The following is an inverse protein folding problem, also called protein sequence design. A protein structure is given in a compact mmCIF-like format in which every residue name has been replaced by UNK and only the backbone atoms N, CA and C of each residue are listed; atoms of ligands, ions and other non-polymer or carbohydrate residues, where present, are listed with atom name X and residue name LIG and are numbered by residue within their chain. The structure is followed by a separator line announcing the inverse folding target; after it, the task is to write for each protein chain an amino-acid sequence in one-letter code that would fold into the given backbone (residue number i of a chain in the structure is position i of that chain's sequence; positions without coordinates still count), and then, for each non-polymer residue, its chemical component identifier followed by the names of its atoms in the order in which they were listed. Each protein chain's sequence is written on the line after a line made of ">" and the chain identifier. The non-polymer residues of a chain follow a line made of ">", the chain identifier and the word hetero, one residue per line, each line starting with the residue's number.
data_IF_031108069279
#
_entry.id   IF_031108069279
#
_cell.length_a   1.000
_cell.length_b   1.000
_cell.length_c   1.000
_cell.angle_alpha   90.00
_cell.angle_beta   90.00
_cell.angle_gamma   90.00
#
_symmetry.space_group_name_H-M   'P 1'
#
loop_
_entity.id
_entity.type
_entity.pdbx_description
1 polymer ?
#
# COMPACT_ATOMS: atom_id res chain seq x y z
N UNK A 1 11.14 -70.66 2.39
CA UNK A 1 11.00 -72.15 2.36
C UNK A 1 11.07 -71.93 4.03
N UNK A 2 10.08 -71.70 4.92
CA UNK A 2 8.72 -71.68 4.80
C UNK A 2 8.03 -70.20 4.88
N UNK A 3 7.35 -69.44 4.84
CA UNK A 3 5.91 -70.13 4.67
C UNK A 3 5.25 -70.12 6.27
N UNK A 4 4.54 -68.85 6.58
CA UNK A 4 3.17 -68.60 6.64
C UNK A 4 2.48 -69.29 8.11
N UNK A 5 1.59 -68.54 8.66
CA UNK A 5 0.64 -67.38 8.52
C UNK A 5 0.82 -66.80 9.67
N UNK A 6 0.49 -65.21 10.09
CA UNK A 6 -0.96 -64.74 10.66
C UNK A 6 -0.90 -62.98 10.20
N UNK A 7 -1.85 -63.18 9.16
CA UNK A 7 -2.47 -61.44 8.77
C UNK A 7 -2.56 -60.32 9.83
N UNK A 8 -2.85 -59.51 9.48
CA UNK A 8 -4.24 -58.10 10.24
C UNK A 8 -3.48 -56.98 10.76
N UNK A 9 -3.72 -55.38 10.39
CA UNK A 9 -4.50 -55.12 9.56
C UNK A 9 -3.75 -53.78 9.29
N UNK A 10 -4.13 -53.04 8.50
CA UNK A 10 -4.36 -51.43 7.90
C UNK A 10 -4.95 -50.64 8.71
N UNK A 11 -4.51 -49.34 8.86
CA UNK A 11 -4.45 -48.17 8.68
C UNK A 11 -3.28 -47.21 9.35
N UNK A 12 -2.53 -46.11 8.79
CA UNK A 12 -3.51 -44.69 8.71
C UNK A 12 -3.43 -43.84 9.36
N UNK A 13 -2.86 -42.94 9.84
CA UNK A 13 -3.07 -41.51 10.76
C UNK A 13 -4.02 -41.37 11.92
N UNK A 14 -2.88 -40.42 12.61
CA UNK A 14 -3.10 -39.40 13.68
C UNK A 14 -2.47 -38.84 14.46
N UNK A 15 -2.03 -38.06 14.20
CA UNK A 15 -0.81 -37.15 15.19
C UNK A 15 -1.83 -36.30 16.24
N UNK A 16 -1.89 -36.42 16.89
CA UNK A 16 -2.68 -35.26 18.06
C UNK A 16 -1.39 -34.41 19.01
N UNK A 17 -0.81 -33.53 18.26
CA UNK A 17 -0.30 -32.06 18.58
C UNK A 17 -1.35 -31.00 18.57
N UNK A 18 -2.93 -30.71 18.99
CA UNK A 18 -3.34 -29.57 19.02
C UNK A 18 -3.35 -29.24 21.31
N UNK A 19 -3.05 -28.11 21.50
CA UNK A 19 -3.26 -27.76 22.53
C UNK A 19 -2.58 -25.66 22.13
N UNK A 20 -3.23 -24.91 21.41
CA UNK A 20 -3.88 -24.04 22.15
C UNK A 20 -3.33 -22.91 23.17
N UNK A 21 -3.17 -21.84 22.58
CA UNK A 21 -2.62 -20.29 23.35
C UNK A 21 -2.94 -19.32 22.50
N UNK A 22 -3.56 -18.36 22.51
CA UNK A 22 -4.77 -17.59 23.07
C UNK A 22 -5.71 -16.45 22.18
N UNK A 23 -6.61 -17.12 22.20
CA UNK A 23 -8.07 -15.94 21.67
C UNK A 23 -7.96 -15.12 22.93
N UNK A 24 -8.50 -13.46 22.59
CA UNK A 24 -9.03 -12.81 23.20
C UNK A 24 -9.01 -11.87 24.22
N UNK A 25 -8.28 -10.93 24.10
CA UNK A 25 -8.43 -9.24 24.82
C UNK A 25 -8.86 -8.09 24.39
N UNK A 26 -9.51 -8.24 22.77
CA UNK A 26 -9.81 -7.04 22.28
C UNK A 26 -11.12 -6.27 22.03
N UNK A 27 -11.91 -6.82 23.16
CA UNK A 27 -13.64 -6.37 22.58
C UNK A 27 -14.10 -5.13 23.22
N UNK A 28 -13.39 -5.04 24.49
CA UNK A 28 -13.79 -3.64 25.24
C UNK A 28 -13.33 -2.35 24.93
N UNK A 29 -12.09 -2.52 24.71
CA UNK A 29 -11.16 -1.53 23.81
C UNK A 29 -12.35 -0.75 22.71
N UNK A 30 -12.06 -1.63 21.44
CA UNK A 30 -13.15 -1.58 20.63
C UNK A 30 -14.36 -0.94 20.96
N UNK A 31 -15.20 -1.62 21.64
CA UNK A 31 -16.40 -0.96 21.71
C UNK A 31 -16.76 0.60 22.24
N UNK A 32 -15.62 0.76 23.07
CA UNK A 32 -15.49 2.27 23.89
C UNK A 32 -15.26 2.99 22.80
N UNK A 33 -14.35 2.63 21.93
CA UNK A 33 -13.21 3.81 20.89
C UNK A 33 -14.67 4.20 20.12
N UNK A 34 -15.20 2.97 19.38
CA UNK A 34 -16.65 3.19 18.24
C UNK A 34 -17.80 4.22 19.05
N UNK A 35 -18.30 3.77 20.48
CA UNK A 35 -19.19 4.57 20.81
C UNK A 35 -18.63 6.13 20.63
N UNK A 36 -17.51 6.69 21.44
CA UNK A 36 -16.95 7.50 20.92
C UNK A 36 -16.41 8.53 20.23
N UNK A 37 -16.31 7.63 18.53
CA UNK A 37 -16.12 8.44 17.35
C UNK A 37 -17.74 8.58 17.13
N UNK A 38 -18.35 7.95 16.87
CA UNK A 38 -19.68 8.09 16.81
C UNK A 38 -19.91 9.40 17.43
N UNK A 39 -20.07 9.66 18.81
CA UNK A 39 -20.72 10.58 19.56
C UNK A 39 -19.91 12.40 19.21
N UNK A 40 -18.65 11.75 18.56
CA UNK A 40 -17.98 12.63 18.00
C UNK A 40 -17.65 13.38 16.66
N UNK A 41 -18.47 12.44 15.97
CA UNK A 41 -18.95 12.23 14.78
C UNK A 41 -20.13 13.16 14.79
N UNK A 42 -21.15 13.03 15.57
CA UNK A 42 -22.56 13.48 16.08
C UNK A 42 -22.17 15.10 16.43
N UNK A 43 -21.10 15.63 16.75
CA UNK A 43 -20.88 17.01 17.15
C UNK A 43 -20.00 17.84 16.17
N UNK A 44 -18.88 16.61 15.57
CA UNK A 44 -17.80 17.12 14.53
C UNK A 44 -18.06 16.30 13.51
N UNK A 45 -18.92 16.28 12.34
CA UNK A 45 -19.91 15.18 11.55
C UNK A 45 -18.25 15.38 10.20
N UNK A 46 -17.47 14.25 9.91
CA UNK A 46 -16.50 14.64 8.82
C UNK A 46 -17.21 15.21 7.41
N UNK A 47 -15.83 16.31 7.14
CA UNK A 47 -16.14 17.07 5.87
C UNK A 47 -15.07 16.50 4.92
N UNK A 48 -16.19 16.60 3.93
CA UNK A 48 -15.42 15.95 1.89
C UNK A 48 -13.89 16.75 2.25
N UNK A 49 -12.96 16.28 2.37
CA UNK A 49 -11.55 17.16 2.36
C UNK A 49 -11.35 17.75 0.68
N UNK A 50 -12.14 17.56 0.07
CA UNK A 50 -11.96 18.53 -1.11
C UNK A 50 -13.50 19.14 -1.48
N UNK A 51 -14.60 18.33 -1.59
CA UNK A 51 -15.51 19.39 -1.85
C UNK A 51 -16.44 20.41 -0.61
N UNK A 52 -15.82 19.94 0.78
CA UNK A 52 -16.40 20.50 1.69
C UNK A 52 -17.65 19.71 2.39
N UNK A 53 -18.67 19.51 1.85
CA UNK A 53 -19.81 18.50 2.07
C UNK A 53 -19.34 17.69 3.30
N UNK A 54 -20.53 17.95 4.36
CA UNK A 54 -20.65 17.31 5.82
C UNK A 54 -21.35 15.77 5.13
N UNK A 55 -20.85 14.57 6.44
CA UNK A 55 -20.80 12.89 6.04
C UNK A 55 -20.09 12.55 5.77
N UNK A 56 -19.23 12.80 5.01
CA UNK A 56 -17.92 11.51 4.74
C UNK A 56 -16.40 12.20 4.28
N UNK A 57 -15.41 11.79 4.88
CA UNK A 57 -14.47 12.41 4.75
C UNK A 57 -13.85 12.38 2.61
N UNK A 58 -14.27 11.76 1.90
CA UNK A 58 -14.13 12.12 0.81
C UNK A 58 -15.53 11.23 0.25
N UNK A 59 -16.27 12.30 -0.41
CA UNK A 59 -17.92 11.94 -1.05
C UNK A 59 -17.98 11.13 -1.97
N UNK A 60 -19.01 10.13 -2.38
CA UNK A 60 -19.69 9.78 -3.23
C UNK A 60 -19.59 10.57 -4.57
N UNK A 61 -19.72 11.95 -4.36
CA UNK A 61 -19.68 12.48 -5.75
C UNK A 61 -18.16 13.10 -6.21
N UNK A 62 -17.06 13.18 -5.15
CA UNK A 62 -15.54 13.77 -5.63
C UNK A 62 -15.05 11.99 -5.95
N UNK A 63 -15.46 10.72 -5.21
CA UNK A 63 -15.06 9.37 -5.45
C UNK A 63 -15.48 9.54 -6.80
N UNK A 64 -16.43 9.37 -7.53
CA UNK A 64 -16.86 9.62 -8.77
C UNK A 64 -16.53 10.48 -9.78
N UNK A 65 -15.78 11.62 -9.22
CA UNK A 65 -14.89 12.58 -9.95
C UNK A 65 -13.33 12.31 -9.86
N UNK A 66 -13.15 11.43 -9.55
CA UNK A 66 -11.44 11.03 -9.53
C UNK A 66 -11.00 10.73 -11.05
N UNK A 67 -10.10 11.71 -11.42
CA UNK A 67 -9.80 11.81 -12.83
C UNK A 67 -8.80 10.51 -13.13
N UNK A 68 -9.66 9.49 -14.34
CA UNK A 68 -8.27 8.36 -14.62
C UNK A 68 -7.50 8.69 -15.38
N UNK A 69 -6.44 7.72 -15.32
CA UNK A 69 -5.09 8.39 -16.13
C UNK A 69 -4.73 8.45 -17.37
N UNK A 70 -3.63 9.35 -17.53
CA UNK A 70 -4.02 9.66 -18.70
C UNK A 70 -3.92 8.28 -20.19
N UNK A 71 -4.32 8.11 -21.08
CA UNK A 71 -4.08 7.15 -21.95
C UNK A 71 -2.53 6.84 -22.53
N UNK A 72 -1.92 8.13 -22.51
CA UNK A 72 -0.44 8.37 -23.44
C UNK A 72 0.56 8.08 -22.05
N UNK A 73 -0.04 8.05 -20.98
CA UNK A 73 1.22 7.68 -19.79
C UNK A 73 1.42 5.81 -19.54
N UNK A 74 2.28 5.21 -20.52
CA UNK A 74 2.33 3.92 -20.00
C UNK A 74 2.86 3.70 -18.60
N UNK A 75 3.15 3.07 -17.61
CA UNK A 75 3.86 2.95 -16.65
C UNK A 75 5.30 2.84 -17.51
N UNK A 76 6.02 3.92 -16.86
CA UNK A 76 7.45 4.17 -18.07
C UNK A 76 7.78 2.49 -17.94
N UNK A 77 8.22 2.65 -18.86
CA UNK A 77 8.86 1.41 -20.01
C UNK A 77 9.89 -0.01 -19.14
N UNK A 78 10.49 1.04 -17.85
CA UNK A 78 10.98 0.48 -16.87
C UNK A 78 10.07 -0.81 -16.39
N UNK A 79 9.17 -0.69 -16.03
CA UNK A 79 7.83 -1.04 -15.03
C UNK A 79 8.24 -2.89 -15.58
N UNK A 80 8.22 -2.53 -16.84
CA UNK A 80 7.97 -4.44 -16.93
C UNK A 80 9.19 -5.08 -16.94
N UNK A 81 10.09 -4.39 -16.48
CA UNK A 81 10.98 -5.10 -15.81
C UNK A 81 10.89 -5.49 -14.36
N UNK A 82 10.56 -4.98 -13.83
CA UNK A 82 10.34 -5.11 -12.03
C UNK A 82 9.12 -5.43 -11.84
N UNK A 83 7.48 -5.20 -12.63
CA UNK A 83 6.69 -5.57 -11.44
C UNK A 83 5.54 -6.35 -12.64
N UNK A 84 4.91 -6.91 -12.26
CA UNK A 84 4.36 -8.06 -13.52
C UNK A 84 2.64 -7.02 -14.02
N UNK A 85 2.36 -6.16 -13.06
CA UNK A 85 1.21 -5.25 -13.29
C UNK A 85 1.35 -4.03 -12.24
N UNK A 86 0.43 -3.00 -12.53
CA UNK A 86 0.46 -1.84 -11.80
C UNK A 86 -0.75 -0.82 -12.53
N UNK A 87 -1.62 -0.49 -10.91
CA UNK A 87 -2.56 0.13 -10.76
C UNK A 87 -2.59 1.54 -10.21
N UNK A 88 -3.08 2.73 -10.54
CA UNK A 88 -3.57 3.50 -9.55
C UNK A 88 -4.91 3.95 -9.67
N UNK A 89 -5.44 4.71 -8.43
CA UNK A 89 -6.93 4.95 -8.72
C UNK A 89 -7.31 5.99 -9.61
N UNK A 90 -5.96 7.03 -9.79
CA UNK A 90 -6.49 7.72 -10.60
C UNK A 90 -5.18 9.06 -11.27
N UNK A 91 -5.25 10.17 -11.48
CA UNK A 91 -4.34 10.99 -11.45
C UNK A 91 -4.09 12.04 -10.82
N UNK A 92 -2.80 12.43 -10.50
CA UNK A 92 -2.72 13.03 -9.28
C UNK A 92 -3.22 14.61 -9.49
N UNK A 93 -4.59 14.93 -9.21
CA UNK A 93 -5.22 16.10 -9.27
C UNK A 93 -6.07 16.47 -8.40
N UNK A 94 -7.14 17.32 -8.88
CA UNK A 94 -8.05 17.99 -7.48
C UNK A 94 -8.16 17.20 -6.21
N UNK A 95 -9.42 15.86 -6.67
CA UNK A 95 -9.69 15.09 -5.49
C UNK A 95 -8.82 14.81 -4.79
N UNK A 96 -7.85 13.63 -5.29
CA UNK A 96 -6.71 12.62 -4.70
C UNK A 96 -5.49 13.40 -4.24
N UNK A 97 -5.12 14.72 -4.73
CA UNK A 97 -4.16 15.44 -4.44
C UNK A 97 -4.44 16.18 -3.20
N UNK A 98 -5.98 16.57 -2.92
CA UNK A 98 -6.22 17.22 -1.94
C UNK A 98 -6.75 15.94 -0.36
N UNK A 99 -6.61 15.08 -1.10
CA UNK A 99 -7.18 13.57 -0.06
C UNK A 99 -5.68 13.28 0.56
N UNK A 100 -4.67 13.16 -0.52
CA UNK A 100 -3.28 12.80 0.11
C UNK A 100 -2.98 14.27 0.70
N UNK A 101 -2.90 15.32 0.39
CA UNK A 101 -2.87 16.21 1.12
C UNK A 101 -3.07 16.29 2.74
N UNK A 102 -4.17 16.32 2.76
CA UNK A 102 -5.23 15.87 4.49
C UNK A 102 -4.37 14.94 4.87
N UNK A 103 -4.39 13.72 4.02
CA UNK A 103 -3.65 12.41 5.04
C UNK A 103 -2.18 12.83 4.97
N UNK A 104 -1.48 13.76 3.97
CA UNK A 104 -0.03 13.79 4.73
C UNK A 104 0.32 14.83 5.64
N UNK A 105 -0.50 15.95 5.89
CA UNK A 105 -0.97 17.13 6.57
C UNK A 105 -1.19 17.76 8.00
N UNK A 106 -2.36 17.26 7.66
CA UNK A 106 -3.71 17.42 8.57
C UNK A 106 -4.16 16.49 9.28
N UNK A 107 -3.36 15.39 9.76
CA UNK A 107 -3.60 14.62 10.15
C UNK A 107 -4.66 13.66 10.60
N UNK A 108 -5.25 13.09 9.18
CA UNK A 108 -6.36 12.46 9.04
C UNK A 108 -6.01 11.06 8.45
N UNK A 109 -5.68 10.40 9.37
CA UNK A 109 -5.20 9.04 9.29
C UNK A 109 -6.51 8.19 8.70
N UNK A 110 -8.06 8.42 8.90
CA UNK A 110 -9.22 7.46 8.58
C UNK A 110 -9.27 7.78 6.72
N UNK A 111 -8.59 8.87 6.21
CA UNK A 111 -8.30 8.81 4.89
C UNK A 111 -7.56 7.56 4.18
N UNK A 112 -6.63 7.43 4.91
CA UNK A 112 -6.06 5.41 4.53
C UNK A 112 -7.11 4.52 4.17
N UNK A 113 -7.72 4.13 5.29
CA UNK A 113 -9.16 3.39 5.12
C UNK A 113 -10.30 3.38 3.85
N UNK A 114 -10.15 5.18 4.24
CA UNK A 114 -11.13 5.33 2.38
C UNK A 114 -10.46 5.15 1.04
N UNK A 115 -9.03 5.23 1.19
CA UNK A 115 -8.47 5.03 0.14
C UNK A 115 -7.75 3.82 -0.19
N UNK A 116 -7.68 2.71 1.23
CA UNK A 116 -7.53 1.67 1.32
C UNK A 116 -8.51 0.82 0.34
N UNK A 117 -9.89 1.28 0.85
CA UNK A 117 -11.12 0.14 0.15
C UNK A 117 -10.91 0.65 -1.10
N UNK A 118 -11.57 1.83 -1.78
CA UNK A 118 -10.97 2.48 -3.03
C UNK A 118 -10.18 1.38 -4.36
N UNK A 119 -8.85 1.71 -3.13
CA UNK A 119 -7.69 0.41 -3.90
C UNK A 119 -7.92 -1.13 -3.95
N UNK A 120 -8.38 -1.56 -3.02
CA UNK A 120 -8.92 -2.93 -2.69
C UNK A 120 -9.92 -2.84 -4.10
N UNK A 121 -11.07 -2.35 -4.42
CA UNK A 121 -11.76 -2.54 -5.61
C UNK A 121 -11.18 -2.60 -6.78
N UNK A 122 -10.58 -2.04 -7.11
CA UNK A 122 -9.32 -1.88 -8.18
C UNK A 122 -8.59 -3.26 -8.30
N UNK A 123 -7.84 -3.98 -7.05
CA UNK A 123 -7.37 -4.96 -7.51
C UNK A 123 -8.00 -5.97 -7.42
N UNK A 124 -9.26 -6.35 -6.79
CA UNK A 124 -10.37 -7.03 -7.13
C UNK A 124 -10.96 -7.57 -8.16
N UNK A 125 -10.65 -6.31 -9.28
CA UNK A 125 -10.93 -6.10 -10.62
C UNK A 125 -10.20 -6.59 -11.56
N UNK A 126 -9.22 -6.54 -11.25
CA UNK A 126 -7.75 -7.25 -11.93
C UNK A 126 -7.93 -8.71 -11.47
N UNK A 127 -8.13 -9.88 -10.72
CA UNK A 127 -8.32 -10.78 -10.15
C UNK A 127 -6.76 -11.12 -9.48
N UNK A 128 -6.00 -10.28 -9.51
CA UNK A 128 -4.38 -10.68 -9.10
C UNK A 128 -4.55 -11.55 -7.71
N UNK A 129 -3.67 -12.39 -7.59
CA UNK A 129 -3.59 -13.31 -6.86
C UNK A 129 -2.17 -13.09 -5.79
N UNK A 130 -2.67 -12.00 -4.89
CA UNK A 130 -1.65 -11.52 -3.83
C UNK A 130 -1.54 -12.17 -2.57
N UNK A 131 -0.25 -12.93 -2.20
CA UNK A 131 -0.08 -13.44 -0.64
C UNK A 131 0.01 -12.36 0.00
N UNK A 132 0.44 -11.47 -0.06
CA UNK A 132 1.55 -10.33 0.92
C UNK A 132 1.87 -8.96 0.38
N UNK A 133 0.80 -8.40 1.37
CA UNK A 133 0.91 -6.76 0.86
C UNK A 133 2.07 -6.12 1.66
N UNK A 134 2.99 -5.24 1.05
CA UNK A 134 4.03 -4.28 1.85
C UNK A 134 3.95 -3.03 1.49
N UNK A 135 3.95 -2.11 2.00
CA UNK A 135 3.51 -0.51 1.98
C UNK A 135 4.56 0.08 1.51
N UNK A 136 5.24 0.73 1.05
CA UNK A 136 6.44 1.39 0.90
C UNK A 136 6.69 2.16 1.90
N UNK A 137 7.85 1.59 3.03
CA UNK A 137 8.62 2.33 4.06
C UNK A 137 8.88 4.39 3.92
N UNK A 138 8.76 5.14 4.67
CA UNK A 138 9.08 6.35 5.14
C UNK A 138 10.42 6.66 5.59
N UNK A 139 11.46 7.42 5.38
CA UNK A 139 12.54 7.33 6.25
C UNK A 139 12.07 7.82 7.43
N UNK A 140 12.59 7.47 8.73
CA UNK A 140 12.51 7.64 10.13
C UNK A 140 12.43 8.75 10.63
N UNK A 141 13.12 10.10 9.59
CA UNK A 141 12.87 11.34 9.71
C UNK A 141 11.49 11.72 9.27
N UNK A 142 10.78 11.33 8.20
CA UNK A 142 9.63 11.57 8.29
C UNK A 142 8.66 11.03 8.15
N UNK A 143 8.39 10.08 9.18
CA UNK A 143 7.61 8.99 10.60
C UNK A 143 7.63 9.75 11.51
N UNK A 144 8.81 10.70 11.65
CA UNK A 144 8.62 11.20 13.13
C UNK A 144 7.71 12.55 12.64
N UNK A 145 8.32 12.92 11.75
CA UNK A 145 7.60 14.47 11.31
C UNK A 145 5.79 14.34 10.98
N UNK A 146 5.30 13.24 10.33
CA UNK A 146 4.42 12.76 9.75
C UNK A 146 3.41 11.61 11.08
N UNK A 147 4.04 11.30 11.81
CA UNK A 147 3.27 10.56 13.34
C UNK A 147 3.03 8.90 12.66
N UNK A 148 2.67 9.08 11.45
CA UNK A 148 2.43 7.60 10.48
C UNK A 148 2.82 7.97 9.26
N UNK A 149 3.28 6.44 8.48
CA UNK A 149 3.18 5.86 7.15
C UNK A 149 1.79 6.22 6.39
N UNK A 150 2.05 7.09 5.66
CA UNK A 150 0.36 6.91 4.82
C UNK A 150 0.18 6.23 4.08
N UNK A 151 1.38 5.28 3.08
CA UNK A 151 1.28 3.79 2.67
C UNK A 151 0.87 2.82 3.00
N UNK A 152 1.46 2.88 4.53
CA UNK A 152 0.81 1.84 5.47
C UNK A 152 -0.88 2.21 6.05
N UNK A 153 -1.31 2.95 6.12
CA UNK A 153 -2.75 3.41 6.61
C UNK A 153 -3.73 2.88 5.51
N UNK A 154 -3.16 3.06 4.04
CA UNK A 154 -4.05 2.70 3.04
C UNK A 154 -3.84 1.00 3.00
N UNK A 155 -2.36 0.47 3.30
CA UNK A 155 -2.50 -1.36 3.18
C UNK A 155 -2.73 -1.65 3.86
N UNK A 156 -3.23 -1.21 5.54
CA UNK A 156 -4.21 -1.68 6.74
C UNK A 156 -5.22 -2.04 5.86
N UNK A 157 -6.06 -1.62 5.88
CA UNK A 157 -7.79 -1.75 4.88
C UNK A 157 -7.55 -2.17 3.66
N UNK A 158 -6.40 -2.58 2.95
CA UNK A 158 -6.96 -3.00 1.80
C UNK A 158 -6.08 -4.47 2.05
N UNK A 159 -5.37 -4.64 2.87
CA UNK A 159 -5.06 -6.27 2.98
C UNK A 159 -6.54 -6.66 4.12
N UNK A 160 -7.13 -6.22 4.44
CA UNK A 160 -8.53 -6.68 4.68
C UNK A 160 -9.39 -6.79 4.02
N UNK A 161 -10.04 -6.06 3.01
CA UNK A 161 -10.56 -6.24 2.21
C UNK A 161 -10.47 -7.22 0.85
N UNK A 162 -8.99 -7.63 0.87
CA UNK A 162 -8.90 -8.27 -0.24
C UNK A 162 -8.01 -9.85 0.15
N UNK A 163 -8.18 -9.93 1.55
CA UNK A 163 -8.17 -11.08 2.54
C UNK A 163 -6.74 -11.23 2.21
N UNK A 164 -5.18 -10.20 2.00
CA UNK A 164 -4.45 -10.68 1.73
C UNK A 164 -3.36 -10.72 3.64
N UNK A 165 -2.19 -11.03 3.52
CA UNK A 165 -0.91 -11.05 4.67
C UNK A 165 -0.65 -9.50 4.77
N UNK A 166 -0.73 -8.02 5.51
CA UNK A 166 -0.35 -7.58 5.66
C UNK A 166 1.55 -7.58 6.30
N UNK A 167 2.23 -7.12 5.69
CA UNK A 167 3.94 -7.24 6.18
C UNK A 167 4.19 -5.51 6.42
N UNK A 168 3.51 -4.70 7.51
CA UNK A 168 4.20 -3.57 7.67
C UNK A 168 5.37 -3.35 7.79
N UNK A 169 6.66 -4.27 8.32
CA UNK A 169 7.83 -3.86 8.66
C UNK A 169 8.82 -5.26 7.72
N UNK A 170 8.03 -5.61 6.11
CA UNK A 170 9.43 -6.33 5.75
C UNK A 170 10.00 -5.52 4.84
N UNK A 171 9.79 -3.86 4.75
CA UNK A 171 10.86 -3.51 3.75
C UNK A 171 11.29 -2.43 4.70
N UNK A 172 12.50 -1.82 5.27
CA UNK A 172 13.11 -0.88 5.51
C UNK A 172 13.58 0.30 4.77
N UNK A 173 13.75 1.87 4.57
CA UNK A 173 14.14 2.51 4.18
C UNK A 173 15.45 2.99 4.85
N UNK A 174 16.71 2.53 5.01
CA UNK A 174 17.84 2.56 5.28
C UNK A 174 18.92 3.67 4.96
N UNK A 175 18.55 4.91 4.12
CA UNK A 175 19.29 5.70 3.82
C UNK A 175 17.93 6.55 3.52
N UNK A 176 18.58 7.82 3.94
CA UNK A 176 18.04 9.32 3.69
C UNK A 176 18.41 9.46 1.59
N UNK A 177 17.52 9.23 0.92
CA UNK A 177 17.60 10.16 -0.65
C UNK A 177 16.82 11.14 -0.88
N UNK A 178 18.35 12.35 -1.11
CA UNK A 178 18.21 13.38 -1.33
C UNK A 178 17.55 13.85 -3.08
N UNK A 179 16.15 14.50 -2.03
CA UNK A 179 15.37 14.75 -3.92
C UNK A 179 16.53 16.29 -4.30
N UNK A 180 17.26 16.27 -4.65
CA UNK A 180 17.84 17.48 -5.38
C UNK A 180 17.39 18.07 -6.34
N UNK A 181 16.79 19.07 -7.18
CA UNK A 181 15.32 19.10 -8.03
C UNK A 181 16.24 19.19 -9.26
N UNK A 182 17.95 18.87 -9.22
CA UNK A 182 18.31 19.09 -10.48
C UNK A 182 19.09 17.91 -10.92
N UNK A 183 18.73 16.45 -10.26
CA UNK A 183 19.29 15.51 -10.73
C UNK A 183 18.11 14.72 -12.05
N UNK A 184 18.92 14.55 -12.85
CA UNK A 184 18.41 13.78 -14.18
C UNK A 184 17.57 12.25 -13.69
N UNK A 185 16.97 12.07 -14.56
CA UNK A 185 16.21 10.61 -14.41
C UNK A 185 17.18 9.71 -14.11
N UNK A 186 18.44 9.30 -14.81
CA UNK A 186 19.17 8.36 -14.38
C UNK A 186 20.12 8.50 -13.06
N UNK A 187 20.53 9.91 -12.54
CA UNK A 187 21.15 10.13 -11.52
C UNK A 187 19.64 9.99 -10.27
N UNK A 188 18.75 10.24 -10.12
CA UNK A 188 17.70 9.75 -9.28
C UNK A 188 17.48 8.01 -9.55
N UNK A 189 17.79 7.87 -10.63
CA UNK A 189 18.03 6.01 -10.77
C UNK A 189 18.82 5.51 -9.53
N UNK A 190 19.97 6.25 -9.63
CA UNK A 190 21.10 5.36 -8.77
C UNK A 190 21.22 6.00 -7.36
N UNK A 191 20.37 7.49 -6.81
CA UNK A 191 20.50 7.72 -5.88
C UNK A 191 19.58 7.07 -4.69
N UNK A 192 18.47 5.83 -5.44
CA UNK A 192 17.51 5.43 -4.25
C UNK A 192 18.13 3.37 -4.60
N UNK A 193 19.08 3.54 -5.30
CA UNK A 193 19.58 2.25 -5.51
C UNK A 193 20.56 2.04 -3.99
N UNK A 194 19.67 1.02 -3.08
CA UNK A 194 20.55 0.37 -1.90
C UNK A 194 20.10 1.29 -0.30
N UNK A 195 18.46 1.83 -0.72
CA UNK A 195 17.90 2.94 -0.06
C UNK A 195 17.25 1.81 0.44
N UNK A 196 16.65 0.74 0.29
CA UNK A 196 16.30 -0.16 0.42
C UNK A 196 16.31 -1.35 0.87
N UNK A 197 15.87 -2.18 2.29
CA UNK A 197 16.68 -3.56 2.66
C UNK A 197 15.00 -4.07 2.92
N UNK A 198 15.51 -5.82 3.21
CA UNK A 198 14.09 -6.25 3.59
C UNK A 198 14.63 -6.98 4.82
N UNK A 199 13.83 -6.64 5.88
CA UNK A 199 14.10 -7.20 6.88
C UNK A 199 14.46 -8.45 7.21
N UNK A 200 15.22 -8.72 8.00
CA UNK A 200 16.11 -10.35 8.00
C UNK A 200 15.24 -11.56 9.01
N UNK A 201 14.09 -10.86 9.59
CA UNK A 201 13.22 -12.08 9.50
C UNK A 201 11.96 -12.00 8.75
N UNK A 202 11.95 -11.04 7.59
CA UNK A 202 11.13 -12.16 6.43
C UNK A 202 11.78 -12.34 5.09
N UNK A 203 13.14 -12.62 5.36
CA UNK A 203 14.26 -12.97 3.89
C UNK A 203 13.18 -14.31 3.88
N UNK A 204 12.92 -15.01 4.59
CA UNK A 204 12.20 -16.76 4.32
C UNK A 204 11.17 -16.60 3.58
N UNK A 205 10.32 -15.83 4.26
CA UNK A 205 8.74 -15.40 4.08
C UNK A 205 8.43 -15.03 3.27
N UNK A 206 8.97 -14.13 2.55
CA UNK A 206 8.97 -13.91 1.00
C UNK A 206 9.29 -14.63 -0.01
N UNK A 207 9.95 -15.88 -0.16
CA UNK A 207 10.35 -16.93 -0.80
C UNK A 207 9.17 -17.33 -1.85
N UNK A 208 9.21 -17.21 -3.05
CA UNK A 208 8.40 -17.65 -3.82
C UNK A 208 6.89 -17.12 -3.78
N UNK A 209 6.85 -15.79 -3.18
CA UNK A 209 5.75 -15.61 -2.80
C UNK A 209 4.96 -14.21 -3.83
N UNK A 210 3.91 -13.78 -3.98
CA UNK A 210 3.17 -12.62 -4.92
C UNK A 210 2.87 -11.17 -3.97
N UNK A 211 3.57 -10.37 -4.58
CA UNK A 211 3.32 -9.59 -3.58
C UNK A 211 2.90 -7.96 -3.75
N UNK A 212 1.84 -7.52 -3.15
CA UNK A 212 1.64 -6.07 -3.65
C UNK A 212 2.06 -5.20 -3.20
N UNK A 213 2.81 -4.39 -3.71
CA UNK A 213 3.58 -3.09 -3.05
C UNK A 213 2.66 -2.04 -2.95
N UNK A 214 2.56 -1.26 -2.40
CA UNK A 214 1.37 0.07 -2.06
C UNK A 214 2.36 0.96 -1.51
N UNK A 215 1.90 1.89 -2.35
CA UNK A 215 2.00 3.63 -1.96
C UNK A 215 1.45 4.53 -2.08
N UNK A 216 1.57 5.94 -1.60
CA UNK A 216 0.44 6.77 -2.15
C UNK A 216 0.62 7.44 -3.25
N UNK A 217 2.02 7.75 -3.82
CA UNK A 217 2.10 8.35 -5.15
C UNK A 217 3.19 7.95 -5.96
N UNK A 218 2.77 7.28 -7.57
CA UNK A 218 3.76 7.14 -7.95
C UNK A 218 4.31 8.63 -9.02
N UNK A 219 5.44 9.07 -8.45
CA UNK A 219 5.85 10.26 -9.23
C UNK A 219 6.31 9.21 -10.84
N UNK A 220 8.28 9.29 -10.32
CA UNK A 220 9.18 8.63 -11.82
C UNK A 220 9.32 6.95 -11.68
N UNK A 221 8.49 6.53 -10.44
CA UNK A 221 8.80 4.85 -9.82
C UNK A 221 9.58 4.96 -9.37
N UNK A 222 11.19 5.74 -8.72
CA UNK A 222 12.20 5.08 -8.61
C UNK A 222 11.91 4.37 -7.34
N UNK A 223 11.30 5.12 -6.31
CA UNK A 223 10.86 4.44 -4.81
C UNK A 223 10.56 3.16 -5.45
N UNK A 224 9.60 3.01 -6.33
CA UNK A 224 9.01 1.30 -6.39
C UNK A 224 9.79 0.64 -6.83
N UNK A 225 10.67 0.91 -7.70
CA UNK A 225 12.00 0.10 -8.78
C UNK A 225 12.62 -0.70 -7.19
N UNK A 226 13.18 0.60 -6.45
CA UNK A 226 14.48 0.32 -5.47
C UNK A 226 13.81 -0.62 -4.92
N UNK A 227 12.54 -0.55 -4.45
CA UNK A 227 11.52 -1.41 -2.97
C UNK A 227 11.62 -3.08 -4.23
N UNK A 228 11.39 -2.90 -5.61
CA UNK A 228 11.08 -4.21 -5.97
C UNK A 228 12.91 -4.95 -6.32
N UNK A 229 13.99 -4.04 -6.37
CA UNK A 229 15.22 -4.70 -6.28
C UNK A 229 15.84 -5.14 -4.93
N UNK A 230 15.55 -4.45 -3.38
CA UNK A 230 14.97 -4.99 -2.86
C UNK A 230 14.82 -6.37 -2.26
N UNK A 231 13.05 -6.53 -2.80
CA UNK A 231 12.27 -7.53 -2.92
C UNK A 231 12.97 -8.85 -3.65
N UNK A 232 13.32 -8.26 -4.64
CA UNK A 232 13.88 -9.34 -5.73
C UNK A 232 14.76 -10.14 -5.26
N UNK A 233 16.05 -9.47 -4.32
CA UNK A 233 17.00 -10.29 -3.58
C UNK A 233 16.91 -11.47 -3.00
N UNK A 234 15.19 -11.47 -2.45
CA UNK A 234 14.48 -13.08 -1.48
C UNK A 234 13.92 -13.52 -2.64
N UNK A 235 13.96 -13.96 -3.59
CA UNK A 235 13.42 -14.82 -4.78
C UNK A 235 11.82 -14.52 -4.70
N UNK A 236 11.02 -13.41 -4.64
CA UNK A 236 9.62 -13.66 -4.98
C UNK A 236 9.60 -14.25 -6.27
N UNK A 237 8.17 -14.66 -6.36
CA UNK A 237 8.04 -15.22 -7.48
C UNK A 237 7.20 -13.77 -8.46
N UNK A 238 6.55 -12.79 -8.16
CA UNK A 238 6.02 -11.70 -8.39
C UNK A 238 5.72 -10.87 -7.48
N UNK A 239 6.09 -9.46 -8.49
CA UNK A 239 6.08 -7.91 -7.64
C UNK A 239 4.37 -7.26 -8.39
N UNK A 240 3.66 -6.92 -8.27
CA UNK A 240 2.38 -6.41 -8.46
C UNK A 240 2.52 -4.76 -7.52
N UNK A 241 2.20 -3.46 -8.06
CA UNK A 241 2.26 -2.45 -7.47
C UNK A 241 0.55 -1.69 -7.84
N UNK A 242 0.38 -0.91 -6.42
CA UNK A 242 -0.81 -0.40 -6.39
C UNK A 242 -0.84 0.89 -5.30
N UNK A 243 -1.19 2.09 -6.06
CA UNK A 243 -0.78 3.43 -5.45
C UNK A 243 -2.21 4.21 -6.04
N UNK A 244 -2.38 5.12 -4.52
CA UNK A 244 -3.00 6.14 -4.47
C UNK A 244 -3.61 7.03 -6.04
N UNK A 245 -2.57 7.53 -6.30
CA UNK A 245 -2.31 8.44 -7.11
C UNK A 245 -1.04 8.12 -8.19
N UNK A 246 -1.02 8.57 -9.55
CA UNK A 246 0.10 8.80 -10.48
C UNK A 246 0.54 9.82 -10.56
N UNK A 247 1.84 11.00 -10.48
CA UNK A 247 1.68 12.33 -10.88
C UNK A 247 2.40 11.95 -12.77
N UNK A 248 2.18 12.46 -13.46
CA UNK A 248 2.36 12.48 -14.58
C UNK A 248 2.30 13.51 -15.19
N UNK A 249 2.81 14.56 -15.98
CA UNK A 249 2.59 16.09 -16.85
C UNK A 249 1.83 16.18 -17.34
N UNK A 250 0.31 16.36 -16.60
CA UNK A 250 -0.98 17.02 -17.54
C UNK A 250 -0.30 18.29 -18.00
N UNK A 251 -0.75 18.19 -19.33
CA UNK A 251 -0.24 19.60 -19.98
C UNK A 251 -1.34 20.95 -19.72
N UNK A 252 -1.74 20.93 -18.46
CA UNK A 252 -2.40 21.90 -17.59
C UNK A 252 -1.53 22.75 -17.12
N UNK A 253 -0.54 21.81 -16.74
CA UNK A 253 0.57 23.08 -15.64
C UNK A 253 1.17 23.95 -16.52
N UNK A 254 1.21 23.80 -18.30
CA UNK A 254 2.38 24.96 -18.86
C UNK A 254 1.44 26.06 -18.93
N UNK A 255 -0.03 26.52 -18.67
CA UNK A 255 -0.51 27.56 -18.92
C UNK A 255 -1.36 28.15 -16.98
N UNK A 256 -0.76 27.49 -15.82
CA UNK A 256 -0.75 28.24 -14.52
C UNK A 256 0.11 29.21 -14.78
N UNK A 257 1.59 29.85 -15.79
CA UNK A 257 1.96 30.68 -15.68
C UNK A 257 1.49 31.91 -15.57
N UNK A 258 0.96 32.37 -14.59
CA UNK A 258 -0.38 34.04 -14.15
C UNK A 258 0.43 34.44 -13.30
N UNK A 259 1.58 35.07 -13.47
CA UNK A 259 1.74 36.54 -13.36
C UNK A 259 1.48 37.04 -11.81
N UNK A 260 2.78 37.43 -10.97
CA UNK A 260 2.64 37.91 -9.75
C UNK A 260 3.97 39.12 -9.73
N UNK A 261 3.30 40.23 -10.19
CA UNK A 261 3.88 41.50 -9.86
C UNK A 261 4.75 41.64 -9.47
#
# INVERSE_FOLDING_TARGET
>A
MSEADLQSDRTLADSPHRASFAFYSGGIKRLLHTTWSVALDLVYPPICVNCQRVGTLLCDYCIEAIEPLPITTPPPNLFSNYFSDYIALGAHTTVLREALHALKYEHEPRLGAVLGRLLAEKVQAEKWQIDIIIPVPLHSQRLAERGYNQSNKIAETLAIEIGSTLASDALDKVRATTSQVELSAAERQHNVEGAFEVAETYQQHLLNKTILLVDDVCTTGSTLIACAEALRKTHVASIFVATVTRAGSTSADSLSGKTIS
#
